data_IF_046155272129
#
_entry.id   IF_046155272129
#
_cell.length_a   1.000
_cell.length_b   1.000
_cell.length_c   1.000
_cell.angle_alpha   90.00
_cell.angle_beta   90.00
_cell.angle_gamma   90.00
#
_symmetry.space_group_name_H-M   'P 1'
#
loop_
_entity.id
_entity.type
_entity.pdbx_description
1 polymer ?
#
# COMPACT_ATOMS: atom_id res chain seq x y z
N UNK A 1 -12.35 -21.17 -1.21
CA UNK A 1 -10.93 -21.71 -0.18
C UNK A 1 -10.64 -20.34 0.67
N UNK A 2 -10.26 -20.03 1.84
CA UNK A 2 -9.57 -18.70 2.72
C UNK A 2 -8.88 -18.33 2.41
N UNK A 3 -8.56 -17.10 2.03
CA UNK A 3 -6.88 -16.86 1.77
C UNK A 3 -5.79 -17.64 2.32
N UNK A 4 -6.16 -17.75 3.54
CA UNK A 4 -5.06 -18.72 4.93
C UNK A 4 -4.58 -19.63 3.86
N UNK A 5 -5.79 -21.07 3.78
CA UNK A 5 -5.55 -22.17 3.48
C UNK A 5 -5.04 -22.02 1.95
N UNK A 6 -5.67 -21.15 1.01
CA UNK A 6 -4.56 -20.81 -0.45
C UNK A 6 -3.33 -20.46 0.29
N UNK A 7 -2.79 -19.58 0.44
CA UNK A 7 -1.44 -19.03 0.82
C UNK A 7 -0.67 -20.53 1.59
N UNK A 8 -1.21 -21.02 2.28
CA UNK A 8 -0.51 -22.36 3.10
C UNK A 8 -0.59 -23.39 1.83
N UNK A 9 -1.65 -23.85 1.12
CA UNK A 9 -1.42 -24.98 -0.20
C UNK A 9 -0.04 -24.59 -0.97
N UNK A 10 -0.46 -23.35 -0.78
CA UNK A 10 0.92 -22.85 -2.26
C UNK A 10 2.04 -22.56 -1.83
N UNK A 11 2.50 -22.19 -0.20
CA UNK A 11 3.21 -21.98 0.15
C UNK A 11 4.13 -23.70 0.26
N UNK A 12 3.28 -24.61 0.28
CA UNK A 12 4.23 -25.93 0.38
C UNK A 12 4.25 -26.38 -0.90
N UNK A 13 3.74 -26.22 -2.13
CA UNK A 13 3.81 -26.54 -3.67
C UNK A 13 5.10 -26.15 -3.60
N UNK A 14 4.84 -24.50 -3.38
CA UNK A 14 6.51 -23.57 -3.85
C UNK A 14 7.61 -24.10 -3.22
N UNK A 15 7.36 -24.49 -1.64
CA UNK A 15 8.40 -25.22 -1.09
C UNK A 15 9.10 -26.19 -1.87
N UNK A 16 8.42 -27.63 -2.00
CA UNK A 16 8.58 -28.18 -2.65
C UNK A 16 9.04 -28.26 -4.21
N UNK A 17 8.64 -27.11 -5.01
CA UNK A 17 9.09 -27.16 -6.21
C UNK A 17 10.45 -26.39 -6.14
N UNK A 18 10.96 -25.60 -5.63
CA UNK A 18 11.87 -24.64 -5.57
C UNK A 18 12.99 -24.73 -4.32
N UNK A 19 12.39 -25.68 -3.07
CA UNK A 19 13.29 -26.11 -2.17
C UNK A 19 14.36 -27.32 -2.09
N UNK A 20 14.65 -27.43 -3.26
CA UNK A 20 15.81 -28.94 -3.60
C UNK A 20 16.78 -28.18 -4.30
N UNK A 21 17.47 -27.39 -4.15
CA UNK A 21 18.83 -27.11 -5.53
C UNK A 21 20.31 -28.05 -4.75
N UNK A 22 19.98 -28.80 -3.51
CA UNK A 22 21.51 -29.19 -3.32
C UNK A 22 21.06 -30.95 -3.33
N UNK A 23 20.01 -31.76 -3.64
CA UNK A 23 19.80 -32.76 -4.53
C UNK A 23 19.93 -32.66 -6.23
N UNK A 24 21.09 -32.65 -6.80
CA UNK A 24 21.29 -32.27 -8.25
C UNK A 24 20.56 -33.82 -9.09
N UNK A 25 19.59 -34.71 -8.77
CA UNK A 25 18.75 -35.66 -8.92
C UNK A 25 17.60 -35.51 -9.73
N UNK A 26 16.89 -34.19 -8.78
CA UNK A 26 15.29 -34.12 -9.31
C UNK A 26 15.12 -32.90 -9.96
N UNK A 27 15.06 -32.52 -11.23
CA UNK A 27 14.70 -31.68 -12.19
C UNK A 27 13.24 -31.96 -11.86
N UNK A 28 13.10 -30.46 -11.17
CA UNK A 28 11.54 -30.09 -10.28
C UNK A 28 11.37 -28.81 -11.49
N UNK A 29 11.92 -28.80 -12.84
CA UNK A 29 11.38 -27.59 -13.78
C UNK A 29 9.98 -27.95 -14.26
N UNK A 30 9.72 -28.86 -14.45
CA UNK A 30 8.33 -29.33 -15.20
C UNK A 30 7.29 -28.86 -14.24
N UNK A 31 7.45 -29.39 -13.50
CA UNK A 31 6.13 -28.77 -12.28
C UNK A 31 6.06 -27.53 -11.46
N UNK A 32 8.07 -26.39 -11.73
CA UNK A 32 7.80 -25.16 -11.67
C UNK A 32 7.03 -24.59 -12.65
N UNK A 33 7.05 -24.79 -14.04
CA UNK A 33 6.38 -24.55 -15.07
C UNK A 33 4.83 -25.12 -14.95
N UNK A 34 4.57 -25.72 -14.63
CA UNK A 34 2.78 -26.31 -14.38
C UNK A 34 2.84 -25.27 -13.09
N UNK A 35 3.09 -25.28 -12.38
CA UNK A 35 2.63 -24.31 -11.29
C UNK A 35 2.58 -22.63 -12.06
N UNK A 36 3.60 -21.83 -12.58
CA UNK A 36 3.46 -20.58 -13.08
C UNK A 36 2.53 -20.49 -13.87
N UNK A 37 2.52 -21.87 -14.80
CA UNK A 37 1.09 -21.80 -15.58
C UNK A 37 -0.63 -21.58 -15.20
N UNK A 38 -0.53 -22.25 -13.88
CA UNK A 38 -1.70 -22.64 -13.42
C UNK A 38 -1.91 -21.58 -13.08
N UNK A 39 -0.96 -20.33 -12.16
CA UNK A 39 -0.99 -19.17 -11.66
C UNK A 39 -1.35 -18.21 -12.80
N UNK A 40 -0.73 -18.19 -13.67
CA UNK A 40 -1.44 -17.27 -15.00
C UNK A 40 -2.57 -17.56 -15.33
N UNK A 41 -3.38 -18.68 -15.91
CA UNK A 41 -4.50 -18.89 -15.89
C UNK A 41 -5.58 -18.15 -15.19
N UNK A 42 -5.38 -18.49 -13.64
CA UNK A 42 -5.85 -17.77 -12.70
C UNK A 42 -6.25 -16.41 -12.85
N UNK A 43 -4.71 -15.80 -13.08
CA UNK A 43 -4.77 -14.34 -13.16
C UNK A 43 -5.57 -13.33 -14.66
N UNK A 44 -6.13 -14.80 -15.13
CA UNK A 44 -6.58 -14.15 -16.51
C UNK A 44 -8.06 -14.18 -16.56
N UNK A 45 -8.23 -15.05 -15.37
CA UNK A 45 -9.86 -15.51 -15.15
C UNK A 45 -10.33 -14.21 -14.94
N UNK A 46 -11.83 -14.02 -15.95
CA UNK A 46 -12.42 -12.75 -15.50
C UNK A 46 -13.60 -13.02 -14.14
N UNK A 47 -13.34 -14.17 -13.92
CA UNK A 47 -14.27 -14.39 -12.30
C UNK A 47 -13.12 -13.87 -11.27
N UNK A 48 -13.81 -12.88 -10.48
CA UNK A 48 -13.34 -12.23 -9.23
C UNK A 48 -13.03 -13.07 -8.38
N UNK A 49 -13.17 -14.48 -8.13
CA UNK A 49 -12.64 -15.62 -6.90
C UNK A 49 -11.29 -16.22 -7.15
N UNK A 50 -11.55 -16.52 -8.33
CA UNK A 50 -10.80 -17.61 -9.75
C UNK A 50 -9.49 -16.26 -9.87
N UNK A 51 -9.49 -14.96 -10.15
CA UNK A 51 -8.47 -14.04 -10.16
C UNK A 51 -7.60 -13.64 -8.44
N UNK A 52 -8.63 -13.81 -7.54
CA UNK A 52 -8.42 -13.39 -5.98
C UNK A 52 -7.35 -14.49 -5.64
N UNK A 53 -7.72 -16.04 -5.90
CA UNK A 53 -6.73 -16.71 -5.36
C UNK A 53 -5.48 -16.85 -6.52
N UNK A 54 -5.55 -16.36 -7.79
CA UNK A 54 -4.56 -16.50 -8.50
C UNK A 54 -3.67 -15.14 -7.89
N UNK A 55 -3.96 -14.66 -7.56
CA UNK A 55 -3.52 -13.08 -6.89
C UNK A 55 -2.09 -13.72 -5.62
N UNK A 56 -3.13 -14.66 -4.37
CA UNK A 56 -2.23 -15.08 -3.68
C UNK A 56 -1.59 -16.18 -4.07
N UNK A 57 -1.79 -17.22 -5.20
CA UNK A 57 -0.64 -17.91 -5.43
C UNK A 57 0.28 -17.34 -6.08
N UNK A 58 -0.09 -16.52 -6.61
CA UNK A 58 1.10 -15.51 -7.40
C UNK A 58 2.27 -15.04 -6.68
N UNK A 59 1.47 -14.30 -5.58
CA UNK A 59 2.55 -13.63 -4.50
C UNK A 59 3.07 -15.07 -3.81
N UNK A 60 2.92 -15.76 -3.59
CA UNK A 60 3.65 -16.97 -2.96
C UNK A 60 4.60 -17.20 -4.05
N UNK A 61 4.30 -17.56 -5.59
CA UNK A 61 5.58 -18.09 -6.08
C UNK A 61 6.22 -16.95 -6.22
N UNK A 62 5.87 -15.32 -5.84
CA UNK A 62 7.05 -14.75 -5.85
C UNK A 62 8.05 -14.70 -4.99
N UNK A 63 7.22 -15.10 -3.64
CA UNK A 63 8.17 -15.49 -2.38
C UNK A 63 9.31 -16.22 -2.81
N UNK A 64 9.00 -17.46 -3.45
CA UNK A 64 9.84 -18.86 -3.71
C UNK A 64 11.07 -18.14 -4.98
N UNK A 65 10.44 -17.53 -6.28
CA UNK A 65 11.76 -17.00 -6.51
C UNK A 65 12.64 -15.81 -5.78
N UNK A 66 11.90 -15.22 -5.09
CA UNK A 66 12.89 -14.33 -4.61
C UNK A 66 13.79 -14.48 -3.10
N UNK A 67 13.30 -15.20 -2.63
CA UNK A 67 13.80 -16.00 -1.33
C UNK A 67 15.33 -16.58 -1.95
N UNK A 68 16.45 -16.10 -1.37
CA UNK A 68 17.95 -16.92 -1.24
C UNK A 68 18.44 -17.92 -0.42
N UNK A 69 19.02 -18.55 -0.69
CA UNK A 69 19.60 -19.88 0.26
C UNK A 69 20.66 -18.90 1.16
N UNK A 70 20.61 -19.68 1.98
CA UNK A 70 21.36 -19.02 3.33
C UNK A 70 22.93 -18.87 2.73
N UNK A 71 23.19 -19.51 1.91
CA UNK A 71 24.88 -19.77 1.21
C UNK A 71 24.88 -18.45 0.05
N UNK A 72 23.77 -17.53 -0.61
CA UNK A 72 23.58 -16.82 -1.37
C UNK A 72 24.03 -15.56 -0.63
N UNK A 73 24.92 -14.75 -1.12
CA UNK A 73 24.90 -13.75 -1.01
C UNK A 73 23.64 -12.24 -1.38
N UNK A 74 23.23 -11.73 -0.04
CA UNK A 74 22.13 -10.92 -0.04
C UNK A 74 22.50 -9.70 0.64
N UNK A 75 23.57 -8.85 -0.02
CA UNK A 75 24.19 -7.59 0.23
C UNK A 75 23.15 -6.63 -0.34
N UNK A 76 22.73 -5.55 0.74
CA UNK A 76 21.93 -4.12 0.08
C UNK A 76 22.63 -3.82 -0.62
N UNK A 77 21.53 -3.01 -1.96
CA UNK A 77 22.11 -2.41 -2.98
C UNK A 77 22.86 -1.02 -2.36
N UNK A 78 24.21 -0.89 -2.65
CA UNK A 78 24.64 0.43 -2.15
C UNK A 78 23.84 1.54 -2.88
N UNK A 79 23.02 2.29 -2.64
CA UNK A 79 22.29 3.53 -3.23
C UNK A 79 23.37 4.48 -2.71
N UNK A 80 23.79 5.01 -3.63
CA UNK A 80 23.43 6.64 -4.15
C UNK A 80 23.67 6.98 -5.89
N UNK A 81 24.54 6.41 -6.44
CA UNK A 81 24.87 6.66 -8.36
C UNK A 81 24.71 6.53 -8.97
N UNK A 82 23.58 5.59 -8.97
CA UNK A 82 22.59 5.21 -10.20
C UNK A 82 21.02 4.53 -9.72
N UNK A 83 20.31 5.40 -9.63
CA UNK A 83 18.99 4.75 -9.85
C UNK A 83 18.43 3.83 -11.13
N UNK A 84 19.08 3.93 -12.02
CA UNK A 84 18.98 3.33 -13.24
C UNK A 84 19.40 1.89 -13.08
N UNK A 85 20.15 1.95 -12.21
CA UNK A 85 21.13 0.81 -12.76
C UNK A 85 21.10 -0.74 -11.66
N UNK A 86 19.87 -0.49 -10.99
CA UNK A 86 19.46 -1.32 -10.33
C UNK A 86 19.32 -2.60 -10.57
N UNK A 87 20.17 -3.64 -11.11
CA UNK A 87 20.21 -5.08 -11.93
C UNK A 87 19.56 -5.96 -10.83
N UNK A 88 18.60 -6.58 -11.22
CA UNK A 88 17.73 -8.38 -11.13
C UNK A 88 18.44 -9.27 -11.80
N UNK A 89 18.67 -10.44 -10.67
CA UNK A 89 18.93 -11.23 -11.54
C UNK A 89 17.43 -12.06 -12.16
N UNK A 90 17.55 -13.33 -13.07
CA UNK A 90 16.62 -13.80 -13.85
C UNK A 90 15.11 -14.56 -12.87
N UNK A 91 15.57 -14.43 -11.59
CA UNK A 91 14.21 -14.93 -10.74
C UNK A 91 13.65 -13.89 -10.27
N UNK A 92 14.35 -12.50 -9.96
CA UNK A 92 13.88 -11.40 -9.43
C UNK A 92 12.88 -10.71 -10.47
N UNK A 93 13.38 -10.87 -11.42
CA UNK A 93 13.07 -10.33 -13.03
C UNK A 93 11.84 -10.79 -13.04
N UNK A 94 11.69 -12.26 -13.27
CA UNK A 94 10.43 -12.60 -13.44
C UNK A 94 9.25 -12.41 -12.39
N UNK A 95 9.89 -12.38 -11.41
CA UNK A 95 9.35 -12.08 -10.04
C UNK A 95 8.67 -10.71 -10.40
N UNK A 96 9.14 -9.94 -10.55
CA UNK A 96 8.95 -8.47 -10.51
C UNK A 96 7.71 -8.59 -11.89
N UNK A 97 8.31 -8.79 -13.01
CA UNK A 97 6.63 -9.31 -13.90
C UNK A 97 5.85 -9.28 -13.41
N UNK A 98 5.89 -10.50 -12.57
CA UNK A 98 4.57 -11.33 -11.84
C UNK A 98 4.04 -9.80 -11.89
N UNK A 99 4.70 -9.44 -10.27
CA UNK A 99 4.20 -8.51 -9.41
C UNK A 99 3.45 -7.37 -10.44
N UNK A 100 4.17 -6.82 -11.25
CA UNK A 100 3.38 -5.63 -12.27
C UNK A 100 1.90 -5.92 -12.96
N UNK A 101 1.97 -7.46 -13.15
CA UNK A 101 1.24 -8.38 -14.43
C UNK A 101 -0.52 -7.84 -13.08
N UNK A 102 -0.09 -8.24 -11.58
CA UNK A 102 -0.87 -8.31 -10.63
C UNK A 102 -1.20 -7.06 -10.19
N UNK A 103 -0.72 -5.81 -9.56
CA UNK A 103 -0.87 -4.82 -9.84
C UNK A 103 -1.45 -4.19 -10.62
N UNK A 104 -1.32 -4.36 -11.49
CA UNK A 104 -2.11 -3.67 -13.13
C UNK A 104 -3.56 -4.51 -13.42
N UNK A 105 -3.37 -5.46 -12.93
CA UNK A 105 -4.83 -6.54 -13.57
C UNK A 105 -5.87 -6.58 -12.21
N UNK A 106 -5.43 -6.19 -11.05
CA UNK A 106 -6.01 -5.74 -9.59
C UNK A 106 -7.03 -4.02 -9.62
N UNK A 107 -6.21 -3.25 -10.44
CA UNK A 107 -6.52 -1.76 -10.28
C UNK A 107 -7.86 -1.63 -10.62
N UNK A 108 -8.70 -2.11 -11.26
CA UNK A 108 -10.20 -2.59 -12.00
C UNK A 108 -11.22 -2.79 -10.69
N UNK A 109 -10.64 -3.26 -9.38
CA UNK A 109 -11.39 -4.26 -8.60
C UNK A 109 -10.68 -3.78 -7.31
N UNK A 110 -11.11 -2.99 -6.11
CA UNK A 110 -10.82 -2.64 -4.64
C UNK A 110 -9.94 -3.51 -4.14
N UNK A 111 -11.04 -4.47 -4.11
CA UNK A 111 -11.28 -5.79 -3.24
C UNK A 111 -9.61 -6.89 -3.04
N UNK A 112 -9.61 -6.87 -4.98
CA UNK A 112 -8.62 -7.29 -4.91
C UNK A 112 -6.97 -6.65 -4.77
N UNK A 113 -7.45 -5.42 -5.07
CA UNK A 113 -6.43 -4.46 -5.41
C UNK A 113 -5.66 -4.26 -3.74
N UNK A 114 -6.65 -4.12 -2.65
CA UNK A 114 -6.73 -4.08 -1.62
C UNK A 114 -5.83 -5.53 -0.83
N UNK A 115 -6.08 -6.32 -1.50
CA UNK A 115 -5.52 -8.14 -1.04
C UNK A 115 -4.28 -7.93 -2.05
N UNK A 116 -4.27 -7.90 -2.70
CA UNK A 116 -2.40 -7.53 -3.68
C UNK A 116 -1.50 -7.27 -2.49
N UNK A 117 -1.64 -6.11 -1.96
CA UNK A 117 -0.97 -4.96 -0.95
C UNK A 117 -0.81 -5.73 0.08
N UNK A 118 -1.73 -6.03 0.24
CA UNK A 118 -2.15 -7.07 1.89
C UNK A 118 -1.23 -8.00 2.01
N UNK A 119 -1.11 -8.56 0.91
CA UNK A 119 -0.62 -9.81 0.83
C UNK A 119 0.93 -9.99 0.48
N UNK A 120 1.04 -9.21 -0.31
CA UNK A 120 3.12 -8.31 -0.49
C UNK A 120 2.94 -8.27 0.35
N UNK A 121 2.95 -7.12 1.39
CA UNK A 121 2.92 -6.84 2.69
C UNK A 121 3.19 -8.16 3.53
N UNK A 122 2.84 -8.73 3.59
CA UNK A 122 2.59 -10.14 4.46
C UNK A 122 4.26 -11.23 3.90
N UNK A 123 3.94 -10.95 2.20
CA UNK A 123 5.23 -11.78 2.27
C UNK A 123 6.11 -11.84 2.53
N UNK A 124 6.54 -10.22 2.10
CA UNK A 124 7.88 -9.37 2.86
C UNK A 124 8.34 -9.25 4.08
N UNK A 125 6.85 -9.36 4.76
CA UNK A 125 7.49 -9.27 6.38
C UNK A 125 7.48 -11.03 7.06
N UNK A 126 7.53 -11.83 6.19
CA UNK A 126 7.22 -13.20 6.93
C UNK A 126 8.33 -13.75 6.24
N UNK A 127 9.41 -13.55 5.00
CA UNK A 127 10.48 -14.23 4.22
C UNK A 127 11.62 -13.54 5.04
N UNK A 128 12.54 -14.38 5.28
CA UNK A 128 13.77 -14.07 6.10
C UNK A 128 14.57 -13.85 5.78
N UNK A 129 15.03 -14.54 4.42
CA UNK A 129 15.92 -14.09 2.90
C UNK A 129 15.43 -13.50 1.81
N UNK A 130 14.81 -12.49 1.70
CA UNK A 130 14.30 -12.22 -0.05
C UNK A 130 15.17 -11.27 -0.10
N UNK A 131 15.61 -11.43 -1.82
CA UNK A 131 16.80 -10.67 -2.21
C UNK A 131 16.27 -8.95 -2.13
N UNK A 132 17.16 -8.44 -1.40
CA UNK A 132 17.10 -6.96 -1.38
C UNK A 132 17.14 -6.26 -2.62
N UNK A 133 17.62 -6.43 -3.72
CA UNK A 133 17.67 -5.77 -4.88
C UNK A 133 16.14 -5.71 -5.26
N UNK A 134 15.45 -7.00 -5.59
CA UNK A 134 14.15 -6.94 -5.65
C UNK A 134 13.05 -6.10 -5.20
N UNK A 135 13.81 -5.90 -3.43
CA UNK A 135 12.61 -5.35 -2.36
C UNK A 135 13.16 -3.72 -2.60
N UNK A 136 14.12 -3.50 -2.87
CA UNK A 136 14.91 -1.62 -3.11
C UNK A 136 13.63 -1.79 -4.41
N UNK A 137 13.60 -2.43 -5.47
CA UNK A 137 12.86 -1.89 -6.23
C UNK A 137 11.11 -2.19 -6.98
N UNK A 138 10.67 -2.69 -5.49
CA UNK A 138 9.35 -2.94 -5.30
C UNK A 138 9.44 -1.72 -4.58
N UNK A 139 10.31 -1.43 -3.52
CA UNK A 139 9.92 -0.18 -2.72
C UNK A 139 10.12 1.62 -3.60
N UNK A 140 10.69 1.55 -4.54
CA UNK A 140 10.58 2.53 -5.45
C UNK A 140 9.42 3.01 -6.11
N UNK A 141 8.57 1.64 -6.89
CA UNK A 141 7.52 2.04 -7.26
C UNK A 141 6.78 1.86 -6.44
N UNK A 142 6.38 1.63 -5.11
CA UNK A 142 5.72 2.05 -4.11
C UNK A 142 5.47 3.29 -3.32
N UNK A 143 6.97 3.72 -3.33
CA UNK A 143 6.76 4.84 -3.25
C UNK A 143 6.60 6.08 -4.04
N UNK A 144 7.04 5.25 -5.65
CA UNK A 144 6.67 6.38 -6.92
C UNK A 144 5.34 6.61 -7.07
N UNK A 145 4.23 5.02 -6.33
CA UNK A 145 2.84 5.13 -6.47
C UNK A 145 2.62 6.45 -5.24
N UNK A 146 2.84 6.10 -4.63
CA UNK A 146 2.44 6.97 -3.10
C UNK A 146 3.06 8.68 -3.72
N UNK A 147 3.80 8.63 -3.92
CA UNK A 147 4.12 10.48 -4.14
C UNK A 147 3.04 10.81 -5.13
N UNK A 148 3.05 10.11 -6.78
CA UNK A 148 2.71 10.76 -7.51
C UNK A 148 1.04 10.87 -7.72
N UNK A 149 0.13 10.15 -6.43
CA UNK A 149 -0.91 10.23 -6.37
C UNK A 149 -1.73 11.15 -5.03
N UNK A 150 -0.64 11.33 -3.81
CA UNK A 150 -1.41 11.50 -2.98
C UNK A 150 -0.32 12.84 -2.33
N UNK A 151 1.02 12.85 -2.95
CA UNK A 151 1.66 13.74 -1.90
C UNK A 151 1.95 14.88 -2.72
N UNK A 152 2.05 16.11 -2.16
CA UNK A 152 2.12 17.59 -2.94
C UNK A 152 2.90 18.26 -2.04
N UNK A 153 3.86 19.14 -2.28
CA UNK A 153 4.41 20.37 -1.19
C UNK A 153 3.15 21.02 -0.98
N UNK A 154 3.23 21.82 0.46
CA UNK A 154 2.32 22.84 1.45
C UNK A 154 2.12 23.89 0.24
N UNK A 155 3.21 24.20 -0.91
CA UNK A 155 2.84 25.41 -1.55
C UNK A 155 2.38 25.24 -2.88
N UNK A 156 2.07 24.05 -3.26
CA UNK A 156 1.38 23.48 -4.09
C UNK A 156 -0.11 23.55 -3.95
N UNK A 157 -0.51 23.36 -2.60
CA UNK A 157 -1.62 23.52 -2.14
C UNK A 157 -2.94 24.19 -2.65
N UNK A 158 -3.73 24.03 -3.46
CA UNK A 158 -4.49 25.07 -4.01
C UNK A 158 -6.21 24.28 -3.32
N UNK A 159 -7.13 25.63 -2.85
CA UNK A 159 -8.20 24.79 -3.01
C UNK A 159 -9.11 24.66 -3.65
N UNK A 160 -10.00 24.11 -3.83
CA UNK A 160 -10.67 23.92 -5.75
C UNK A 160 -11.96 24.66 -5.48
N UNK A 161 -12.25 25.62 -6.20
CA UNK A 161 -13.56 26.53 -6.07
C UNK A 161 -14.59 25.37 -6.72
N UNK A 162 -14.83 24.46 -6.30
CA UNK A 162 -16.06 23.62 -6.54
C UNK A 162 -17.27 23.72 -5.82
N UNK A 163 -17.21 24.43 -4.85
CA UNK A 163 -18.14 24.53 -3.66
C UNK A 163 -17.78 23.42 -2.27
N UNK A 164 -16.99 22.42 -2.63
CA UNK A 164 -16.33 22.00 -1.52
C UNK A 164 -14.60 22.86 -1.30
N UNK A 165 -14.88 23.78 0.18
CA UNK A 165 -14.23 24.56 1.09
C UNK A 165 -12.68 23.26 1.58
N UNK A 166 -11.79 23.80 1.59
CA UNK A 166 -10.68 22.43 1.58
C UNK A 166 -9.15 22.75 2.16
N UNK A 167 -8.94 22.67 3.57
CA UNK A 167 -7.69 23.36 4.61
C UNK A 167 -7.01 22.20 4.54
N UNK A 168 -5.53 22.72 4.44
CA UNK A 168 -4.96 21.47 5.23
C UNK A 168 -4.87 21.61 7.19
N UNK A 169 -4.87 20.47 7.57
CA UNK A 169 -5.40 20.02 8.95
C UNK A 169 -4.33 18.96 9.40
N UNK A 170 -3.89 18.84 10.60
CA UNK A 170 -3.33 17.98 11.37
C UNK A 170 -1.96 18.17 11.05
N UNK A 171 -1.29 19.19 10.70
CA UNK A 171 0.49 19.44 10.76
C UNK A 171 0.77 19.09 11.91
N UNK A 172 1.83 18.42 12.31
CA UNK A 172 2.50 18.35 13.23
C UNK A 172 4.24 18.82 13.16
N UNK A 173 4.54 18.99 11.86
CA UNK A 173 6.18 19.56 11.18
C UNK A 173 5.54 21.37 10.90
N UNK A 174 5.35 21.81 12.15
CA UNK A 174 5.19 23.39 11.63
C UNK A 174 6.44 24.12 11.65
N UNK A 175 7.54 23.73 11.95
CA UNK A 175 8.79 24.43 11.88
C UNK A 175 9.83 23.89 10.26
N UNK A 176 8.66 23.26 9.56
CA UNK A 176 9.46 22.65 8.35
C UNK A 176 9.13 24.12 7.11
N UNK A 177 9.67 24.53 6.15
CA UNK A 177 9.53 25.99 5.54
C UNK A 177 8.66 25.75 4.58
N UNK A 178 8.02 24.14 3.97
CA UNK A 178 7.39 23.87 2.74
C UNK A 178 7.22 22.40 3.08
N UNK A 179 6.61 21.97 3.96
CA UNK A 179 5.93 20.39 4.47
C UNK A 179 5.33 19.65 3.39
N UNK A 180 5.21 18.45 3.20
CA UNK A 180 4.55 17.65 2.61
C UNK A 180 3.62 17.79 2.95
N UNK A 181 2.67 17.61 2.11
CA UNK A 181 0.93 17.37 2.47
C UNK A 181 0.52 15.90 1.81
N UNK A 182 -0.24 15.32 2.73
CA UNK A 182 -1.48 14.56 1.87
C UNK A 182 -2.55 14.98 1.36
N UNK A 183 -2.63 14.80 0.21
CA UNK A 183 -3.85 15.39 -1.07
C UNK A 183 -4.80 14.53 -1.03
N UNK A 184 -5.40 14.21 0.43
CA UNK A 184 -6.05 13.14 0.36
C UNK A 184 -7.82 13.68 -0.15
N UNK A 185 -7.84 14.47 -0.17
CA UNK A 185 -9.47 15.29 -0.68
C UNK A 185 -9.23 15.34 -2.24
N UNK A 186 -8.22 16.04 -2.61
CA UNK A 186 -7.98 15.82 -4.20
C UNK A 186 -8.85 14.36 -4.99
N UNK A 187 -7.55 13.82 -4.12
CA UNK A 187 -7.52 11.95 -4.43
C UNK A 187 -9.02 11.69 -4.53
N UNK A 188 -9.79 11.85 -3.46
CA UNK A 188 -11.22 11.00 -3.14
C UNK A 188 -12.34 11.86 -4.50
N UNK A 189 -12.27 13.38 -4.16
CA UNK A 189 -12.95 14.23 -5.28
C UNK A 189 -12.39 13.29 -7.00
N UNK A 190 -11.37 12.96 -7.34
CA UNK A 190 -11.08 12.77 -8.67
C UNK A 190 -11.68 11.28 -8.60
N UNK A 191 -11.73 10.25 -7.67
CA UNK A 191 -12.23 9.05 -8.01
C UNK A 191 -13.67 9.11 -7.53
N UNK A 192 -14.32 10.03 -7.20
CA UNK A 192 -15.47 10.32 -7.54
C UNK A 192 -16.16 10.81 -8.56
N UNK A 193 -15.78 11.69 -8.70
CA UNK A 193 -16.10 12.10 -10.56
C UNK A 193 -15.68 11.31 -11.90
N UNK A 194 -14.74 10.22 -11.61
CA UNK A 194 -14.31 8.91 -12.51
C UNK A 194 -15.37 8.36 -12.97
N UNK A 195 -15.76 8.13 -14.08
CA UNK A 195 -17.06 7.76 -14.60
C UNK A 195 -16.85 5.90 -14.44
N UNK A 196 -18.41 5.29 -14.10
CA UNK A 196 -18.31 3.66 -14.05
C UNK A 196 -17.63 2.40 -14.74
N UNK A 197 -17.78 3.20 -15.77
CA UNK A 197 -16.97 2.05 -16.72
C UNK A 197 -15.31 1.94 -16.42
N UNK A 198 -14.47 2.55 -15.88
CA UNK A 198 -12.85 2.16 -15.06
C UNK A 198 -12.86 3.30 -13.66
N UNK A 199 -13.69 2.71 -12.97
CA UNK A 199 -13.22 2.79 -11.36
C UNK A 199 -11.76 2.64 -10.65
N UNK A 200 -10.98 3.32 -10.93
CA UNK A 200 -9.83 3.26 -10.31
C UNK A 200 -9.90 3.60 -8.61
N UNK A 201 -10.40 2.77 -8.12
CA UNK A 201 -10.48 3.31 -6.35
C UNK A 201 -9.32 2.96 -5.80
N UNK A 202 -8.07 3.58 -5.63
CA UNK A 202 -7.23 3.80 -5.43
C UNK A 202 -7.30 4.14 -3.77
N UNK A 203 -7.81 4.92 -3.28
CA UNK A 203 -7.69 5.76 -2.40
C UNK A 203 -8.15 4.72 -0.84
N UNK A 204 -9.02 3.40 -1.72
CA UNK A 204 -9.51 2.87 -0.06
C UNK A 204 -7.91 1.65 -0.56
N UNK A 205 -6.90 1.29 -0.83
CA UNK A 205 -5.95 1.00 -1.05
C UNK A 205 -4.80 2.00 -0.70
N UNK A 206 -5.11 3.11 -0.26
CA UNK A 206 -4.09 3.59 0.52
C UNK A 206 -3.13 3.32 1.84
N UNK A 207 -4.20 2.61 2.92
CA UNK A 207 -3.36 1.96 4.06
C UNK A 207 -2.67 0.38 3.39
N UNK A 208 -3.08 -0.19 2.59
CA UNK A 208 -2.07 -1.35 2.24
C UNK A 208 -0.72 -1.19 1.40
N UNK A 209 -1.19 -0.23 0.82
CA UNK A 209 -0.04 0.49 0.21
C UNK A 209 1.25 1.13 1.23
N UNK A 210 0.58 1.65 2.46
CA UNK A 210 2.19 2.55 3.19
C UNK A 210 2.11 1.09 4.15
N UNK A 211 1.18 -0.32 4.37
CA UNK A 211 1.80 -1.28 5.33
C UNK A 211 2.56 -1.71 3.81
N UNK A 212 3.00 -1.85 2.69
CA UNK A 212 3.69 -2.59 1.89
C UNK A 212 5.38 -1.92 2.07
N UNK A 213 5.20 -0.52 1.74
CA UNK A 213 6.03 0.89 2.27
C UNK A 213 6.52 0.36 3.27
N UNK A 214 6.15 0.33 4.42
CA UNK A 214 6.84 -0.01 5.72
C UNK A 214 7.61 -1.46 5.88
N UNK A 215 7.25 -2.45 5.33
CA UNK A 215 7.63 -3.99 5.34
C UNK A 215 8.57 -4.11 4.67
N UNK A 216 8.52 -3.12 3.67
CA UNK A 216 9.93 -3.22 2.44
C UNK A 216 11.34 -2.06 3.40
N UNK A 217 11.00 -1.16 4.07
CA UNK A 217 11.62 0.08 5.01
C UNK A 217 12.10 -1.21 6.45
N UNK A 218 13.01 -1.89 6.63
CA UNK A 218 12.69 -3.37 7.46
C UNK A 218 13.43 -2.76 8.18
N UNK A 219 14.16 -1.82 8.37
CA UNK A 219 15.37 -0.99 9.76
C UNK A 219 15.17 0.44 10.15
N UNK A 220 15.33 1.60 8.94
CA UNK A 220 14.99 2.48 8.82
C UNK A 220 13.90 2.96 7.93
N UNK A 221 12.94 3.77 8.64
CA UNK A 221 11.97 4.47 8.16
C UNK A 221 12.57 5.82 8.02
N UNK A 222 13.64 6.55 7.89
CA UNK A 222 14.13 7.93 7.62
C UNK A 222 13.52 8.47 6.24
N UNK A 223 13.72 7.62 5.43
CA UNK A 223 12.81 7.63 3.93
C UNK A 223 11.60 8.51 3.78
N UNK A 224 10.45 8.21 4.94
CA UNK A 224 9.16 7.90 4.66
C UNK A 224 8.70 8.74 6.47
N UNK A 225 9.46 9.17 7.21
CA UNK A 225 9.04 10.11 8.39
C UNK A 225 8.58 11.20 8.55
N UNK A 226 8.32 12.15 7.06
CA UNK A 226 7.71 13.24 6.98
C UNK A 226 6.22 12.38 6.93
N UNK A 227 5.51 11.51 6.30
CA UNK A 227 4.65 10.97 6.71
C UNK A 227 4.03 11.47 7.84
N UNK A 228 4.85 10.98 9.22
CA UNK A 228 3.96 11.19 10.40
C UNK A 228 3.64 12.50 10.74
N UNK A 229 4.15 13.24 10.56
CA UNK A 229 3.68 14.65 10.62
C UNK A 229 3.41 15.67 9.56
N UNK A 230 3.53 15.25 8.70
CA UNK A 230 2.49 15.52 7.16
C UNK A 230 1.21 16.11 7.36
N UNK A 231 0.90 17.33 6.67
CA UNK A 231 -0.63 18.10 6.40
C UNK A 231 -1.53 17.02 6.38
N UNK A 232 -2.71 17.02 6.07
CA UNK A 232 -3.74 16.62 5.24
C UNK A 232 -4.66 17.58 4.94
N UNK A 233 -4.85 17.45 3.41
CA UNK A 233 -6.14 18.38 2.45
C UNK A 233 -7.45 17.75 2.90
N UNK A 234 -8.31 18.35 3.33
CA UNK A 234 -9.21 17.74 4.04
C UNK A 234 -10.54 18.94 3.65
N UNK A 235 -11.77 18.14 3.75
CA UNK A 235 -12.46 19.37 3.61
C UNK A 235 -12.91 19.96 4.94
N UNK A 236 -13.51 21.50 4.66
CA UNK A 236 -13.50 22.79 5.69
C UNK A 236 -14.43 22.13 7.47
N UNK A 237 -13.75 22.29 8.48
CA UNK A 237 -14.46 21.79 9.38
C UNK A 237 -16.14 22.54 9.43
N UNK A 238 -16.19 23.62 8.87
CA UNK A 238 -17.08 23.85 8.35
C UNK A 238 -18.49 23.31 8.04
N UNK A 239 -18.33 21.85 7.08
CA UNK A 239 -18.42 21.29 6.40
C UNK A 239 -19.57 20.18 7.25
N UNK A 240 -18.62 19.80 7.69
CA UNK A 240 -18.53 18.60 9.52
C UNK A 240 -19.75 19.10 10.53
N UNK A 241 -19.74 20.62 10.52
CA UNK A 241 -20.81 21.16 11.50
C UNK A 241 -22.21 21.28 11.23
N UNK A 242 -22.02 21.91 9.47
CA UNK A 242 -23.30 22.13 8.85
C UNK A 242 -23.32 20.75 7.88
N UNK A 243 -23.43 20.05 8.41
CA UNK A 243 -23.31 18.58 7.47
C UNK A 243 -24.68 17.94 6.88
N UNK A 244 -25.77 18.02 8.01
CA UNK A 244 -26.96 17.85 7.56
C UNK A 244 -27.45 18.54 6.45
N UNK A 245 -27.04 20.18 6.20
CA UNK A 245 -27.50 20.61 5.41
C UNK A 245 -26.69 21.35 4.26
N UNK A 246 -25.37 19.89 4.01
CA UNK A 246 -24.13 20.20 2.85
C UNK A 246 -25.31 19.56 2.04
N UNK A 247 -24.74 19.67 0.55
CA UNK A 247 -25.42 19.19 -0.97
C UNK A 247 -24.83 17.69 -0.14
N UNK A 248 -25.90 16.14 -0.47
CA UNK A 248 -25.11 15.04 -0.52
C UNK A 248 -24.15 14.19 -1.55
N UNK A 249 -23.90 14.62 -2.35
CA UNK A 249 -22.24 14.79 -3.37
C UNK A 249 -21.20 15.21 -2.33
N UNK A 250 -21.03 16.53 -1.33
CA UNK A 250 -20.16 17.16 -0.53
C UNK A 250 -20.60 15.77 0.67
N UNK A 251 -21.47 15.49 0.97
CA UNK A 251 -21.75 14.79 2.27
C UNK A 251 -20.88 13.47 2.33
N UNK A 252 -21.10 13.00 1.24
CA UNK A 252 -20.41 11.75 0.63
C UNK A 252 -18.66 11.91 0.41
N UNK A 253 -18.25 13.37 -0.27
CA UNK A 253 -16.84 13.47 -0.21
C UNK A 253 -16.30 13.73 0.98
N UNK A 254 -17.30 14.54 1.99
CA UNK A 254 -16.77 14.74 3.72
C UNK A 254 -16.45 13.48 4.35
N UNK A 255 -17.17 12.83 4.80
CA UNK A 255 -17.24 11.16 4.84
C UNK A 255 -16.02 10.32 4.32
N UNK A 256 -15.89 10.26 3.08
CA UNK A 256 -15.44 9.10 1.95
C UNK A 256 -13.75 9.72 3.16
N UNK A 257 -13.59 10.68 3.04
CA UNK A 257 -12.35 11.88 3.52
C UNK A 257 -11.82 11.34 5.19
N UNK A 258 -12.97 11.66 5.66
CA UNK A 258 -13.07 10.87 7.34
C UNK A 258 -12.46 9.98 7.47
N UNK A 259 -12.99 8.80 6.51
CA UNK A 259 -12.41 7.58 6.90
C UNK A 259 -11.41 7.21 6.30
N UNK A 260 -10.75 7.65 5.20
CA UNK A 260 -9.47 8.09 4.53
C UNK A 260 -8.73 8.23 5.68
N UNK A 261 -8.58 9.80 6.10
CA UNK A 261 -8.03 9.84 6.84
C UNK A 261 -7.71 9.20 8.68
N UNK A 262 -8.58 8.72 8.60
CA UNK A 262 -8.56 8.06 10.16
C UNK A 262 -8.19 6.45 10.06
N UNK A 263 -8.03 6.02 8.83
CA UNK A 263 -7.28 4.85 8.35
C UNK A 263 -5.68 4.76 7.77
N UNK A 264 -5.47 6.29 7.61
CA UNK A 264 -4.24 6.61 7.02
C UNK A 264 -3.58 7.09 9.02
N UNK A 265 -4.54 7.53 9.51
CA UNK A 265 -3.74 7.82 11.09
C UNK A 265 -3.68 6.16 11.62
N UNK A 266 -4.09 5.42 11.45
CA UNK A 266 -3.84 4.08 12.18
C UNK A 266 -2.59 3.37 11.68
N UNK A 267 -2.80 3.46 10.01
CA UNK A 267 -1.00 3.17 9.64
C UNK A 267 -0.09 4.02 10.06
N UNK A 268 -0.16 5.16 9.83
CA UNK A 268 0.89 5.50 10.29
C UNK A 268 1.57 5.66 11.76
N UNK A 269 0.64 5.38 12.62
CA UNK A 269 0.91 4.70 13.85
C UNK A 269 1.37 3.42 13.99
N UNK A 270 0.72 2.29 13.33
CA UNK A 270 1.50 0.79 12.77
C UNK A 270 2.71 1.49 12.52
N UNK A 271 3.25 2.15 11.50
CA UNK A 271 4.68 2.67 10.82
C UNK A 271 5.38 2.55 11.74
N UNK A 272 4.77 3.87 13.05
CA UNK A 272 5.70 4.86 13.66
C UNK A 272 5.86 4.57 14.85
N UNK A 273 5.84 3.17 15.59
CA UNK A 273 5.13 3.14 17.00
C UNK A 273 5.91 3.01 17.68
N UNK A 274 7.62 2.23 17.13
CA UNK A 274 8.23 2.35 17.51
C UNK A 274 9.33 3.26 18.28
N UNK A 275 9.02 4.60 17.75
CA UNK A 275 9.32 5.95 18.35
C UNK A 275 8.82 6.29 19.81
N UNK A 276 7.73 5.36 20.48
CA UNK A 276 7.43 5.40 21.81
C UNK A 276 8.43 4.89 22.53
N UNK A 277 9.55 3.53 22.04
CA UNK A 277 10.31 2.92 23.06
C UNK A 277 11.45 3.73 22.80
N UNK A 278 11.59 4.36 21.73
CA UNK A 278 12.94 5.58 21.83
C UNK A 278 12.56 6.74 22.25
N UNK A 279 11.49 7.17 23.19
CA UNK A 279 11.57 8.20 24.03
C UNK A 279 10.57 9.28 23.57
N UNK A 280 10.38 9.15 21.77
CA UNK A 280 9.87 10.56 21.22
C UNK A 280 8.18 10.09 20.86
N UNK A 281 7.35 9.79 21.96
CA UNK A 281 5.87 9.75 21.67
C UNK A 281 4.88 11.05 21.26
N UNK A 282 5.25 12.07 21.92
CA UNK A 282 4.39 13.14 21.13
C UNK A 282 3.93 12.92 20.16
N UNK A 283 4.62 13.24 18.46
CA UNK A 283 3.81 12.65 17.59
C UNK A 283 2.97 11.21 17.18
N UNK A 284 3.10 10.04 17.50
CA UNK A 284 2.42 9.36 17.93
C UNK A 284 1.13 9.65 18.91
N UNK A 285 1.12 10.24 20.03
CA UNK A 285 -0.03 10.65 21.07
C UNK A 285 -1.04 11.74 20.03
N UNK A 286 -0.37 12.46 19.47
CA UNK A 286 -1.23 13.51 18.52
C UNK A 286 -1.77 12.78 17.74
N UNK A 287 -1.28 12.15 16.53
CA UNK A 287 -1.87 10.82 15.74
C UNK A 287 -3.36 10.11 16.77
N UNK A 288 -2.93 9.39 17.57
CA UNK A 288 -4.22 8.51 18.03
C UNK A 288 -5.36 9.64 18.71
N UNK A 289 -4.67 10.50 19.04
CA UNK A 289 -6.12 11.47 19.53
C UNK A 289 -6.62 12.33 18.15
N UNK A 290 -5.84 12.50 17.02
CA UNK A 290 -6.61 12.44 16.16
C UNK A 290 -7.31 11.59 15.60
N UNK A 291 -7.11 9.96 15.47
CA UNK A 291 -8.16 9.01 15.31
C UNK A 291 -9.44 9.07 16.56
N UNK A 292 -9.46 9.43 17.39
CA UNK A 292 -10.58 9.75 18.37
C UNK A 292 -11.04 10.62 17.83
N UNK A 293 -10.65 11.86 17.51
CA UNK A 293 -11.31 13.03 16.72
C UNK A 293 -12.26 12.62 15.54
N UNK A 294 -11.40 12.39 14.61
CA UNK A 294 -11.94 11.85 13.33
C UNK A 294 -13.15 10.57 13.67
N UNK A 295 -12.85 9.50 14.48
CA UNK A 295 -14.36 8.37 14.72
C UNK A 295 -15.38 9.25 15.60
N UNK A 296 -14.98 10.14 16.38
CA UNK A 296 -15.82 11.19 16.92
C UNK A 296 -16.99 11.80 16.01
N UNK A 297 -16.21 12.73 14.74
CA UNK A 297 -16.70 13.39 13.73
C UNK A 297 -17.25 12.45 13.21
N UNK A 298 -17.06 11.11 12.04
CA UNK A 298 -17.61 10.00 11.09
C UNK A 298 -19.03 9.81 12.35
N UNK A 299 -18.71 9.70 13.55
CA UNK A 299 -20.14 8.82 14.24
C UNK A 299 -21.26 10.24 14.17
N UNK A 300 -20.56 11.03 14.48
CA UNK A 300 -21.70 12.24 14.56
C UNK A 300 -22.31 12.83 12.92
N UNK A 301 -21.20 12.58 11.80
CA UNK A 301 -21.94 12.65 10.65
C UNK A 301 -22.73 11.33 9.89
N UNK A 302 -22.53 10.22 10.54
CA UNK A 302 -23.17 9.12 10.01
C UNK A 302 -24.71 9.50 10.68
N UNK A 303 -24.44 9.98 11.94
CA UNK A 303 -26.27 9.78 12.72
C UNK A 303 -27.20 11.31 12.14
N UNK A 304 -26.56 11.84 10.92
CA UNK A 304 -26.86 13.10 10.03
C UNK A 304 -27.38 12.32 9.13
N UNK A 305 -26.81 11.40 8.32
CA UNK A 305 -27.16 10.42 7.11
C UNK A 305 -28.57 9.66 7.28
N UNK A 306 -29.93 10.73 6.36
CA UNK A 306 -30.95 9.97 6.31
C UNK A 306 -30.77 8.81 5.41
#
# INVERSE_FOLDING_TARGET
MKVLEVRQLMDIICSVAWGSQNDSSLDMSSLQDEIIMIVQKQLRCPDSKVFRNGVVCALMVIKHLTCKSEEESNDTPLSEIDQDSLVLNNRSEKAFSFLELIIQGSRSNPEVHVLTYDQLAYVIMNSENMDKSFMKKVSQIMQATLQNHYIIASSDFAAKDEGLDEKLQFCLDNDLADPIVLNLCDAVVSETKRSHSFRDHRTVALPALIRVIRSLELADLTEIDALLGCAIAMPCPNIYTKFSTQDPYIQKIALDCLFHACNWFRETINSFVYMVKEGSPDKIIMRIRGVVYLQTLISRCLSQTA
#
